data_IF_079586267260
#
_entry.id   IF_079586267260
#
_cell.length_a   1.000
_cell.length_b   1.000
_cell.length_c   1.000
_cell.angle_alpha   90.00
_cell.angle_beta   90.00
_cell.angle_gamma   90.00
#
_symmetry.space_group_name_H-M   'P 1'
#
loop_
_entity.id
_entity.type
_entity.pdbx_description
1 polymer ?
#
# COMPACT_ATOMS: atom_id res chain seq x y z
N UNK A 1 -14.49 -38.21 -3.90
CA UNK A 1 -14.92 -36.86 -4.85
C UNK A 1 -13.95 -35.42 -4.08
N UNK A 2 -12.87 -35.36 -4.53
CA UNK A 2 -11.97 -34.05 -4.21
C UNK A 2 -12.36 -32.67 -3.97
N UNK A 3 -12.52 -31.88 -3.40
CA UNK A 3 -12.95 -30.35 -3.94
C UNK A 3 -11.79 -29.92 -4.00
N UNK A 4 -12.19 -29.42 -5.80
CA UNK A 4 -11.12 -28.66 -6.12
C UNK A 4 -10.70 -27.83 -5.15
N UNK A 5 -8.97 -27.52 -5.05
CA UNK A 5 -8.54 -26.66 -4.34
C UNK A 5 -8.79 -25.35 -4.67
N UNK A 6 -9.33 -24.30 -4.54
CA UNK A 6 -9.69 -22.89 -5.06
C UNK A 6 -8.54 -22.65 -5.09
N UNK A 7 -7.87 -22.41 -6.37
CA UNK A 7 -6.45 -21.26 -6.43
C UNK A 7 -6.47 -19.71 -6.81
N UNK A 8 -7.81 -19.19 -7.06
CA UNK A 8 -7.96 -17.90 -7.05
C UNK A 8 -9.15 -17.36 -6.95
N UNK A 9 -9.70 -16.09 -6.09
CA UNK A 9 -10.25 -15.80 -5.19
C UNK A 9 -11.35 -15.28 -6.66
N UNK A 10 -12.50 -15.18 -6.31
CA UNK A 10 -13.80 -14.20 -7.97
C UNK A 10 -13.12 -12.90 -7.51
N UNK A 11 -13.38 -11.84 -8.57
CA UNK A 11 -12.86 -10.79 -9.01
C UNK A 11 -13.72 -9.38 -7.71
N UNK A 12 -15.01 -10.12 -7.07
CA UNK A 12 -15.55 -9.62 -5.88
C UNK A 12 -15.21 -9.67 -4.84
N UNK A 13 -14.90 -11.18 -4.43
CA UNK A 13 -14.30 -11.33 -3.26
C UNK A 13 -12.86 -10.31 -2.97
N UNK A 14 -11.99 -10.75 -4.72
CA UNK A 14 -10.55 -9.71 -4.22
C UNK A 14 -11.05 -8.48 -3.96
N UNK A 15 -12.18 -8.04 -4.91
CA UNK A 15 -12.48 -6.51 -4.55
C UNK A 15 -13.17 -6.03 -3.08
N UNK A 16 -13.45 -7.06 -2.70
CA UNK A 16 -13.89 -7.07 -1.06
C UNK A 16 -13.02 -6.88 -0.10
N UNK A 17 -12.14 -7.79 -0.41
CA UNK A 17 -10.75 -8.10 0.28
C UNK A 17 -10.20 -6.54 0.55
N UNK A 18 -9.89 -5.91 -0.83
CA UNK A 18 -9.27 -4.72 -1.02
C UNK A 18 -9.95 -4.02 -0.08
N UNK A 19 -11.68 -3.76 -0.17
CA UNK A 19 -12.23 -2.61 0.93
C UNK A 19 -11.79 -2.49 2.13
N UNK A 20 -12.04 -3.86 2.46
CA UNK A 20 -11.64 -4.24 4.07
C UNK A 20 -10.94 -3.93 4.46
N UNK A 21 -9.59 -4.05 3.69
CA UNK A 21 -7.46 -4.08 4.08
C UNK A 21 -8.32 -2.02 3.56
N UNK A 22 -8.33 -1.43 2.98
CA UNK A 22 -8.76 0.33 2.98
C UNK A 22 -9.52 0.52 4.22
N UNK A 23 -10.82 0.30 4.90
CA UNK A 23 -11.47 0.52 5.60
C UNK A 23 -10.63 -0.15 7.29
N UNK A 24 -10.08 -1.27 7.59
CA UNK A 24 -10.02 -1.75 9.03
C UNK A 24 -8.32 -1.85 8.91
N UNK A 25 -7.73 -1.56 7.89
CA UNK A 25 -5.79 -1.15 8.08
C UNK A 25 -5.91 0.21 8.09
N UNK A 26 -5.57 0.53 6.85
CA UNK A 26 -5.36 1.83 6.11
C UNK A 26 -5.81 3.42 6.55
N UNK A 27 -7.15 3.30 6.81
CA UNK A 27 -7.91 4.47 6.79
C UNK A 27 -7.44 4.41 8.80
N UNK A 28 -7.85 3.45 9.69
CA UNK A 28 -7.36 3.49 11.24
C UNK A 28 -5.91 4.13 11.25
N UNK A 29 -4.87 3.79 10.43
CA UNK A 29 -3.58 3.76 10.84
C UNK A 29 -3.22 5.48 10.04
N UNK A 30 -3.89 5.58 9.17
CA UNK A 30 -3.96 7.28 8.29
C UNK A 30 -4.21 8.20 9.31
N UNK A 31 -5.79 8.07 10.01
CA UNK A 31 -6.13 9.05 10.95
C UNK A 31 -5.23 9.35 11.75
N UNK A 32 -4.54 8.08 12.59
CA UNK A 32 -3.76 8.51 13.76
C UNK A 32 -2.59 9.37 13.57
N UNK A 33 -1.86 9.08 11.83
CA UNK A 33 -0.76 9.88 11.66
C UNK A 33 -1.21 11.16 11.28
N UNK A 34 -2.22 11.59 10.62
CA UNK A 34 -3.39 12.93 10.87
C UNK A 34 -3.59 13.41 12.64
N UNK A 35 -3.89 12.37 13.19
CA UNK A 35 -4.13 13.12 14.52
C UNK A 35 -3.12 13.98 15.12
N UNK A 36 -1.94 13.33 14.69
CA UNK A 36 -0.69 14.15 15.14
C UNK A 36 -0.33 14.74 14.40
N UNK A 37 -0.53 15.09 13.27
CA UNK A 37 0.01 15.69 12.45
C UNK A 37 -1.00 16.51 11.56
N UNK A 38 -1.49 17.60 12.28
CA UNK A 38 -2.69 17.92 11.79
C UNK A 38 -2.41 18.86 10.48
N UNK A 39 -1.53 19.40 10.25
CA UNK A 39 -0.85 20.33 9.03
C UNK A 39 -1.18 19.45 7.52
N UNK A 40 -0.57 17.66 7.70
CA UNK A 40 -1.01 16.78 6.77
C UNK A 40 -2.46 16.61 6.31
N UNK A 41 -2.78 17.01 5.10
CA UNK A 41 -4.14 16.64 4.43
C UNK A 41 -4.49 15.65 3.76
N UNK A 42 -3.44 14.61 3.04
CA UNK A 42 -3.76 13.70 2.35
C UNK A 42 -2.73 12.47 2.73
N UNK A 43 -3.21 11.18 2.84
CA UNK A 43 -2.23 10.11 1.98
C UNK A 43 -2.52 9.45 1.28
N UNK A 44 -1.01 8.35 0.34
CA UNK A 44 -1.31 7.83 -0.94
C UNK A 44 -0.82 6.12 -0.43
N UNK A 45 -2.04 5.12 -0.58
CA UNK A 45 -1.64 3.50 -0.32
C UNK A 45 -1.01 3.33 -1.66
N UNK A 46 0.34 3.17 -1.82
CA UNK A 46 1.80 2.77 -2.80
C UNK A 46 1.63 0.87 -2.51
N UNK A 47 1.94 0.13 -3.36
CA UNK A 47 2.16 -1.00 -3.71
C UNK A 47 2.90 -1.51 -5.06
N UNK A 48 3.65 -2.44 -4.67
CA UNK A 48 4.80 -2.99 -5.41
C UNK A 48 5.56 -4.40 -5.18
N UNK A 49 5.13 -5.50 -6.21
CA UNK A 49 5.60 -6.39 -6.06
C UNK A 49 7.19 -6.90 -6.97
N UNK A 50 7.85 -7.44 -5.70
CA UNK A 50 9.19 -7.60 -5.78
C UNK A 50 9.80 -8.41 -5.23
N UNK A 51 11.26 -9.01 -5.45
CA UNK A 51 11.96 -9.69 -4.48
C UNK A 51 12.34 -8.85 -3.26
N UNK A 52 12.55 -9.27 -2.13
CA UNK A 52 13.33 -8.60 -1.10
C UNK A 52 13.91 -10.07 -0.16
N UNK A 53 14.76 -10.01 0.01
CA UNK A 53 15.89 -11.33 0.72
C UNK A 53 15.67 -12.06 1.21
N UNK A 54 14.40 -12.61 1.40
CA UNK A 54 12.85 -13.73 2.12
C UNK A 54 11.87 -13.39 1.52
N UNK A 55 11.47 -13.20 0.00
CA UNK A 55 10.35 -13.79 -0.27
C UNK A 55 10.36 -13.16 -2.14
N UNK A 56 9.86 -14.58 -2.58
CA UNK A 56 10.19 -14.80 -4.18
C UNK A 56 9.28 -14.22 -4.58
N UNK A 57 7.70 -13.35 -4.13
CA UNK A 57 6.59 -12.44 -4.64
C UNK A 57 5.82 -11.74 -3.99
N UNK A 58 6.83 -11.29 -2.86
CA UNK A 58 5.81 -10.58 -1.92
C UNK A 58 5.45 -9.17 -2.48
N UNK A 59 3.99 -8.62 -1.70
CA UNK A 59 3.30 -7.56 -2.24
C UNK A 59 4.11 -6.34 -0.95
N UNK A 60 4.75 -5.67 -1.64
CA UNK A 60 5.16 -4.55 -0.36
C UNK A 60 4.19 -3.58 -0.56
N UNK A 61 4.15 -2.52 0.48
CA UNK A 61 3.38 -1.04 0.70
C UNK A 61 4.32 -0.19 1.09
N UNK A 62 3.74 1.18 0.57
CA UNK A 62 3.98 2.33 1.24
C UNK A 62 3.10 3.36 1.46
N UNK A 63 3.23 4.11 2.81
CA UNK A 63 2.11 5.11 2.48
C UNK A 63 2.54 6.78 2.57
N UNK A 64 2.59 7.50 1.63
CA UNK A 64 3.65 8.76 0.97
C UNK A 64 1.99 9.82 1.89
N UNK A 65 2.95 10.63 3.08
CA UNK A 65 1.57 11.17 3.62
C UNK A 65 2.04 12.90 3.03
N UNK A 66 1.47 13.79 2.62
CA UNK A 66 1.40 14.76 2.45
C UNK A 66 0.57 16.16 3.10
N UNK A 67 1.04 17.12 3.21
CA UNK A 67 0.35 18.15 3.48
C UNK A 67 -0.67 19.16 1.94
N UNK A 68 0.21 18.35 1.06
CA UNK A 68 -1.28 18.80 -0.67
C UNK A 68 -2.28 17.78 -0.05
N UNK A 69 -3.38 18.05 -1.11
CA UNK A 69 -5.06 17.57 -1.08
C UNK A 69 -4.55 16.15 -1.97
N UNK A 70 -3.60 15.87 -2.74
CA UNK A 70 -2.78 14.80 -3.35
C UNK A 70 -1.58 14.74 -3.17
N UNK A 71 -0.74 14.01 -2.97
CA UNK A 71 0.64 13.44 -2.77
C UNK A 71 1.18 13.88 -3.81
N UNK A 72 2.14 14.13 -4.19
CA UNK A 72 3.19 14.30 -5.68
C UNK A 72 4.32 13.60 -5.41
N UNK A 73 3.40 11.94 -5.97
CA UNK A 73 4.36 10.99 -6.53
C UNK A 73 5.69 11.19 -6.63
N UNK A 74 5.73 12.28 -7.98
CA UNK A 74 6.63 12.37 -9.04
C UNK A 74 8.13 13.50 -8.06
N UNK A 75 7.53 13.77 -6.94
CA UNK A 75 7.98 14.93 -5.64
C UNK A 75 8.83 13.93 -4.93
N UNK A 76 7.96 12.66 -4.69
CA UNK A 76 8.42 11.51 -3.88
C UNK A 76 9.62 10.96 -4.12
N UNK A 77 9.82 10.72 -5.61
CA UNK A 77 10.19 9.82 -6.17
C UNK A 77 11.99 10.63 -6.61
N UNK A 78 11.88 11.73 -6.66
CA UNK A 78 13.04 12.72 -7.15
C UNK A 78 13.46 13.21 -5.58
N UNK A 79 13.00 12.97 -4.33
CA UNK A 79 13.56 13.35 -3.05
C UNK A 79 14.73 12.61 -2.42
N UNK A 80 15.46 13.14 -1.56
CA UNK A 80 16.26 12.07 -0.83
C UNK A 80 15.29 11.58 0.13
N UNK A 81 15.47 9.98 0.50
CA UNK A 81 14.86 9.27 1.40
C UNK A 81 15.13 9.67 2.67
N UNK A 82 15.30 10.92 3.02
CA UNK A 82 15.09 11.28 4.41
C UNK A 82 14.23 12.40 4.41
N UNK A 83 14.29 13.22 3.02
CA UNK A 83 13.56 14.69 3.03
C UNK A 83 12.45 14.57 1.64
N UNK A 84 11.23 14.83 1.89
CA UNK A 84 10.55 15.46 1.19
C UNK A 84 10.01 16.00 1.51
N UNK A 85 10.71 17.45 0.54
CA UNK A 85 10.01 19.18 0.95
C UNK A 85 8.86 19.18 -0.08
N UNK A 86 8.46 18.67 -0.40
CA UNK A 86 7.04 18.98 -1.89
C UNK A 86 5.84 18.40 -0.76
N UNK A 87 6.20 17.01 -0.30
CA UNK A 87 4.79 16.44 0.58
C UNK A 87 4.66 16.46 1.94
N UNK A 88 5.86 16.33 2.28
CA UNK A 88 6.34 17.01 4.13
C UNK A 88 7.18 17.97 4.37
N UNK A 89 7.38 19.07 4.13
CA UNK A 89 8.31 20.23 4.19
C UNK A 89 8.64 20.56 5.62
N UNK A 90 9.95 20.64 5.87
CA UNK A 90 10.24 20.57 6.89
C UNK A 90 10.95 19.58 7.82
N UNK A 91 10.54 18.01 7.07
CA UNK A 91 10.12 17.11 8.10
C UNK A 91 11.17 15.97 7.54
N UNK A 92 11.53 15.50 8.59
CA UNK A 92 12.53 14.00 8.27
C UNK A 92 11.70 12.76 8.15
N UNK A 93 11.64 11.51 6.76
CA UNK A 93 10.60 10.97 6.76
C UNK A 93 10.53 9.73 7.74
N UNK A 94 11.41 9.67 8.84
CA UNK A 94 11.65 9.07 9.91
C UNK A 94 10.86 9.71 10.87
N UNK A 95 10.28 10.60 10.82
CA UNK A 95 8.89 11.32 12.02
C UNK A 95 7.92 10.92 11.84
N UNK A 96 7.49 10.56 10.55
CA UNK A 96 6.30 9.74 10.00
C UNK A 96 6.87 8.35 10.35
N UNK A 97 7.60 7.89 10.32
CA UNK A 97 8.03 5.97 10.33
C UNK A 97 7.99 5.60 11.97
N UNK A 98 8.51 6.72 12.55
CA UNK A 98 8.72 6.36 13.94
C UNK A 98 7.01 6.42 14.40
N UNK A 99 6.10 6.87 14.37
CA UNK A 99 5.28 7.32 14.72
C UNK A 99 4.17 5.57 13.98
N UNK A 100 5.04 4.89 13.05
CA UNK A 100 3.84 3.51 12.39
C UNK A 100 4.88 3.04 12.80
N UNK A 101 5.67 2.40 13.51
CA UNK A 101 6.80 1.51 14.48
C UNK A 101 6.31 1.10 15.67
N UNK A 102 5.99 2.14 16.11
CA UNK A 102 4.47 2.29 17.53
C UNK A 102 3.51 1.35 17.38
N UNK A 103 3.08 1.17 16.38
CA UNK A 103 1.95 0.71 15.42
C UNK A 103 1.68 -0.21 14.78
N UNK A 104 3.10 -0.88 14.82
CA UNK A 104 3.13 -2.13 13.43
C UNK A 104 2.52 -3.32 13.46
N UNK A 105 2.07 -3.69 14.75
CA UNK A 105 1.06 -4.66 15.03
C UNK A 105 -0.35 -4.15 14.89
N UNK A 106 -0.69 -3.42 14.48
CA UNK A 106 -1.95 -2.85 13.89
C UNK A 106 -2.36 -2.82 12.02
N UNK A 107 -1.01 -2.40 11.63
CA UNK A 107 -1.17 -2.48 10.55
C UNK A 107 -0.79 -3.79 9.68
N UNK A 108 -1.38 -5.06 9.90
CA UNK A 108 -1.18 -6.23 9.64
C UNK A 108 -1.29 -6.84 8.19
N UNK A 109 -0.07 -6.83 7.73
CA UNK A 109 -0.11 -6.92 6.26
C UNK A 109 1.37 -7.95 6.21
N UNK A 110 -0.02 -9.07 5.24
CA UNK A 110 0.84 -10.15 4.97
C UNK A 110 1.24 -10.29 3.89
N UNK A 111 2.10 -9.64 3.38
CA UNK A 111 3.33 -9.69 2.06
C UNK A 111 3.25 -10.70 0.98
N UNK A 112 3.31 -11.89 1.89
CA UNK A 112 3.80 -13.29 1.58
C UNK A 112 2.85 -13.91 0.78
N UNK A 113 1.20 -13.56 1.54
CA UNK A 113 -0.46 -14.14 1.84
C UNK A 113 -1.08 -13.29 0.82
N UNK A 114 -2.00 -13.00 1.95
CA UNK A 114 -3.31 -12.35 1.16
C UNK A 114 -3.07 -11.09 0.49
N UNK A 115 -2.11 -10.34 0.56
CA UNK A 115 -1.59 -8.88 0.04
C UNK A 115 -1.70 -9.32 -1.52
N UNK A 116 -0.54 -10.41 -1.83
CA UNK A 116 -0.43 -11.18 -3.02
C UNK A 116 -1.74 -11.18 -4.18
N UNK A 117 -3.16 -12.22 -3.48
CA UNK A 117 -4.02 -12.51 -3.98
C UNK A 117 -4.95 -10.98 -4.50
N UNK A 118 -4.41 -9.70 -3.66
CA UNK A 118 -5.46 -8.67 -3.47
C UNK A 118 -4.85 -8.01 -3.93
N UNK A 119 -3.50 -7.16 -3.80
CA UNK A 119 -2.62 -6.17 -4.94
C UNK A 119 -1.72 -6.60 -5.86
N UNK A 120 -1.32 -7.58 -6.28
CA UNK A 120 -0.11 -8.02 -6.97
C UNK A 120 -0.81 -7.69 -8.65
N UNK A 121 -2.00 -7.27 -9.21
CA UNK A 121 -2.68 -7.11 -10.40
C UNK A 121 -2.61 -5.58 -10.61
N UNK A 122 -2.25 -4.74 -9.66
CA UNK A 122 -1.72 -3.29 -9.45
C UNK A 122 -0.62 -2.94 -9.41
N UNK A 123 0.74 -3.67 -9.06
CA UNK A 123 2.00 -3.18 -9.30
C UNK A 123 2.51 -3.56 -10.82
N UNK A 124 3.77 -2.84 -10.63
CA UNK A 124 4.18 -2.94 -11.72
C UNK A 124 5.12 -4.54 -12.53
N UNK A 125 5.53 -4.74 -13.73
CA UNK A 125 6.11 -6.20 -13.73
C UNK A 125 7.48 -5.89 -13.86
N UNK A 126 8.71 -6.58 -13.50
CA UNK A 126 9.88 -6.48 -13.62
C UNK A 126 10.31 -5.37 -12.30
N UNK A 127 10.18 -4.98 -11.46
CA UNK A 127 10.45 -3.93 -10.34
C UNK A 127 11.29 -5.30 -9.40
N UNK A 128 12.28 -4.53 -8.90
CA UNK A 128 13.68 -5.25 -7.85
C UNK A 128 14.00 -4.38 -6.54
N UNK A 129 14.87 -4.61 -5.60
CA UNK A 129 14.95 -4.15 -4.55
C UNK A 129 15.96 -3.11 -4.78
N UNK A 130 16.58 -2.78 -5.56
CA UNK A 130 18.20 -2.37 -5.99
C UNK A 130 17.63 -0.56 -6.75
N UNK A 131 15.78 -0.54 -7.18
CA UNK A 131 15.63 0.31 -7.74
C UNK A 131 15.29 1.62 -6.63
N UNK A 132 15.03 2.78 -7.78
CA UNK A 132 15.00 4.19 -6.69
C UNK A 132 14.23 4.16 -5.69
N UNK A 133 13.87 5.16 -4.47
CA UNK A 133 12.76 5.23 -3.54
C UNK A 133 11.64 5.62 -4.41
N UNK A 134 10.75 4.35 -3.95
CA UNK A 134 9.70 4.24 -4.67
C UNK A 134 9.17 4.88 -5.69
N UNK A 135 10.23 4.15 -6.58
CA UNK A 135 10.25 3.92 -8.33
C UNK A 135 9.30 2.35 -8.62
N UNK A 136 9.49 1.43 -7.58
CA UNK A 136 8.87 0.39 -7.81
C UNK A 136 7.73 0.28 -7.52
N UNK A 137 6.95 1.55 -6.96
CA UNK A 137 6.03 1.56 -6.04
C UNK A 137 4.59 2.30 -7.10
N UNK A 138 3.46 1.71 -7.01
CA UNK A 138 2.46 2.05 -8.08
C UNK A 138 1.14 2.38 -7.18
N UNK A 139 0.90 3.99 -7.16
CA UNK A 139 -0.37 4.13 -6.44
C UNK A 139 -1.71 3.37 -6.57
N UNK A 140 -2.29 3.08 -5.24
CA UNK A 140 -3.60 2.02 -5.41
C UNK A 140 -5.15 2.97 -5.29
N UNK A 141 -4.42 3.68 -3.66
CA UNK A 141 -5.62 4.24 -2.97
C UNK A 141 -5.34 6.00 -2.74
N UNK A 142 -6.23 6.62 -2.72
CA UNK A 142 -6.06 8.14 -2.20
C UNK A 142 -6.93 8.14 -1.23
N UNK A 143 -6.40 8.86 0.25
CA UNK A 143 -7.21 8.87 1.30
C UNK A 143 -7.03 10.70 1.32
N UNK A 144 -8.00 12.17 1.54
CA UNK A 144 -7.79 12.65 1.79
C UNK A 144 -8.68 13.00 2.95
N UNK A 145 -8.03 14.27 3.78
CA UNK A 145 -8.94 15.05 4.94
C UNK A 145 -10.14 16.30 3.89
N UNK A 146 -11.06 15.88 4.34
CA UNK A 146 -12.22 16.85 3.61
C UNK A 146 -13.14 17.31 5.23
N UNK A 147 -13.19 18.23 5.33
CA UNK A 147 -14.07 18.94 6.74
C UNK A 147 -13.79 17.97 7.77
N UNK A 148 -12.84 17.62 8.11
CA UNK A 148 -12.40 16.75 9.26
C UNK A 148 -12.82 15.09 9.48
N UNK A 149 -13.16 14.42 8.08
CA UNK A 149 -13.58 13.30 7.25
C UNK A 149 -12.49 13.00 6.56
N UNK A 150 -12.27 11.50 6.70
CA UNK A 150 -11.19 10.96 5.03
C UNK A 150 -12.20 10.45 4.22
N UNK A 151 -12.34 11.13 3.38
CA UNK A 151 -12.52 10.11 2.27
C UNK A 151 -11.14 8.80 1.65
N UNK A 152 -11.97 8.38 1.10
CA UNK A 152 -11.01 6.88 0.34
C UNK A 152 -11.61 7.00 -1.23
N UNK A 153 -10.63 7.16 -2.31
CA UNK A 153 -10.60 6.70 -3.38
C UNK A 153 -9.76 5.50 -3.72
N UNK A 154 -10.11 5.01 -4.39
CA UNK A 154 -9.35 3.46 -5.44
C UNK A 154 -9.04 4.64 -6.35
N UNK A 155 -7.43 4.56 -6.45
CA UNK A 155 -6.74 5.47 -7.98
C UNK A 155 -6.15 4.43 -8.82
N UNK A 156 -5.96 3.29 -7.94
CA UNK A 156 -4.77 2.08 -8.44
C UNK A 156 -5.51 0.99 -10.15
N UNK A 157 -4.78 1.35 -10.87
CA UNK A 157 -5.15 0.73 -12.49
C UNK A 157 -4.77 -0.62 -12.26
N UNK A 158 -5.45 -1.60 -12.45
CA UNK A 158 -5.17 -2.81 -12.98
C UNK A 158 -4.14 -3.08 -14.09
N UNK A 159 -2.80 -2.93 -13.80
CA UNK A 159 -1.90 -3.38 -14.78
C UNK A 159 -1.56 -5.31 -15.01
N UNK A 160 -1.57 -5.69 -14.36
CA UNK A 160 -1.53 -7.24 -14.98
C UNK A 160 -2.82 -8.10 -14.04
N UNK A 161 -3.76 -7.89 -14.84
CA UNK A 161 -5.35 -8.62 -14.74
C UNK A 161 -5.42 -9.96 -14.70
N UNK A 162 -4.75 -10.57 -15.20
CA UNK A 162 -4.59 -12.41 -14.70
C UNK A 162 -3.93 -12.68 -13.21
N UNK A 163 -3.43 -11.49 -12.43
CA UNK A 163 -2.88 -12.11 -10.90
C UNK A 163 -3.60 -11.62 -10.19
N UNK A 164 -5.25 -11.03 -10.61
CA UNK A 164 -6.07 -10.30 -9.41
C UNK A 164 -7.04 -11.61 -9.11
N UNK A 165 -6.54 -11.97 -7.38
CA UNK A 165 -7.06 -12.99 -6.67
C UNK A 165 -6.52 -14.32 -6.42
N UNK A 166 -5.24 -13.83 -7.34
CA UNK A 166 -4.36 -15.57 -7.42
C UNK A 166 -3.86 -15.61 -6.16
N UNK A 167 -4.01 -17.18 -5.47
CA UNK A 167 -3.68 -17.26 -4.05
C UNK A 167 -2.24 -17.50 -3.76
N UNK A 168 -1.39 -17.17 -3.18
CA UNK A 168 0.26 -17.53 -3.31
C UNK A 168 0.40 -19.20 -3.30
N UNK A 169 1.02 -19.70 -4.11
CA UNK A 169 1.68 -21.35 -3.95
C UNK A 169 2.19 -21.91 -2.54
N UNK A 170 1.14 -21.97 -1.95
CA UNK A 170 0.79 -23.26 -0.67
C UNK A 170 0.22 -22.58 0.61
N UNK A 171 -0.99 -22.04 0.37
CA UNK A 171 -2.24 -21.87 0.70
C UNK A 171 -3.46 -22.33 0.05
N UNK A 172 -3.03 -23.42 -0.80
CA UNK A 172 -3.88 -24.42 -1.76
C UNK A 172 -4.19 -25.72 -0.90
N UNK A 173 -3.93 -25.50 0.08
CA UNK A 173 -4.38 -27.29 1.10
C UNK A 173 -4.04 -26.99 2.65
N UNK A 174 -4.41 -26.64 3.06
CA UNK A 174 -4.45 -27.00 5.09
C UNK A 174 -6.18 -27.58 5.14
#
# INVERSE_FOLDING_TARGET
MGDAVQTKLTPGQAEAGRQRYLRELVLPYVRRVLARHPDLRSAMLLVAQYWNDEADDAVHREVLFSVLDEPDLEAARAADWERDEVNTPGRHSSVLSDDLDDDEGLFGWNENGEAISLFAAFCDEGCHQDMGYLDAYSPYALLRCIDGSIAIEVVGTMKRPWLDGVMPQGEAGC
#
